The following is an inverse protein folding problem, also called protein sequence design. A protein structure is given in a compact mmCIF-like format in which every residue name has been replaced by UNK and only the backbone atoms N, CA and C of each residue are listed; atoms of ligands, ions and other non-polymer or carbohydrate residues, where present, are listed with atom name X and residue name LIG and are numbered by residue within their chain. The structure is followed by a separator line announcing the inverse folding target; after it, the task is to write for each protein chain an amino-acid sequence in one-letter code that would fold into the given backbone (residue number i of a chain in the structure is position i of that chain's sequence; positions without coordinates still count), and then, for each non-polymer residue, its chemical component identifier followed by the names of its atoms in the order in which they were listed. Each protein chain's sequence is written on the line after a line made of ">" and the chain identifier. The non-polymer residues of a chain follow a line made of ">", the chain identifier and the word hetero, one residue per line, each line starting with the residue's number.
data_IF_074207783757
#
_entry.id   IF_074207783757
#
_cell.length_a   1.000
_cell.length_b   1.000
_cell.length_c   1.000
_cell.angle_alpha   90.00
_cell.angle_beta   90.00
_cell.angle_gamma   90.00
#
_symmetry.space_group_name_H-M   'P 1'
#
loop_
_entity.id
_entity.type
_entity.pdbx_description
1 polymer ?
#
# COMPACT_ATOMS: atom_id res chain seq x y z
N UNK A 1 -48.74 69.22 69.37
CA UNK A 1 -48.72 69.43 67.99
C UNK A 1 -47.31 70.38 68.08
N UNK A 2 -46.17 70.09 67.42
CA UNK A 2 -45.73 69.03 66.39
C UNK A 2 -44.28 68.23 67.00
N UNK A 3 -43.69 67.11 66.24
CA UNK A 3 -43.04 66.26 66.71
C UNK A 3 -41.84 66.82 65.89
N UNK A 4 -40.95 67.45 66.25
CA UNK A 4 -39.37 67.18 65.34
C UNK A 4 -38.41 66.20 65.77
N UNK A 5 -39.04 65.06 65.58
CA UNK A 5 -37.70 64.30 65.87
C UNK A 5 -36.46 64.39 64.67
N UNK A 6 -35.27 64.61 64.80
CA UNK A 6 -34.40 64.87 64.23
C UNK A 6 -33.89 63.78 63.06
N UNK A 7 -33.84 63.87 62.44
CA UNK A 7 -33.90 62.59 61.13
C UNK A 7 -32.49 62.08 61.52
N UNK A 8 -32.37 60.70 61.87
CA UNK A 8 -31.11 60.20 61.56
C UNK A 8 -31.12 59.28 60.21
N UNK A 9 -29.97 60.22 59.44
CA UNK A 9 -29.26 59.87 58.16
C UNK A 9 -29.40 58.27 58.19
N UNK A 10 -30.11 57.94 57.34
CA UNK A 10 -30.23 56.32 57.40
C UNK A 10 -28.58 56.05 56.55
N UNK A 11 -27.75 54.55 57.32
CA UNK A 11 -26.85 54.00 56.35
C UNK A 11 -27.08 53.48 55.39
N UNK A 12 -26.31 53.90 53.90
CA UNK A 12 -26.85 52.89 52.79
C UNK A 12 -26.46 51.72 53.47
N UNK A 13 -27.56 50.72 53.22
CA UNK A 13 -27.08 49.10 53.34
C UNK A 13 -25.80 48.62 52.88
N UNK A 14 -25.61 47.63 53.84
CA UNK A 14 -24.04 47.20 53.05
C UNK A 14 -24.51 46.09 52.25
N UNK A 15 -23.80 45.96 51.39
CA UNK A 15 -24.18 45.16 49.75
C UNK A 15 -23.67 43.26 50.69
N UNK A 16 -24.79 42.52 50.84
CA UNK A 16 -23.80 40.89 51.49
C UNK A 16 -23.81 40.17 49.72
N UNK A 17 -22.59 38.84 50.07
CA UNK A 17 -21.67 38.35 49.04
C UNK A 17 -22.97 37.39 48.51
N UNK A 18 -23.72 37.05 48.98
CA UNK A 18 -24.64 36.09 48.62
C UNK A 18 -25.57 37.00 47.44
N UNK A 19 -26.31 38.28 47.54
CA UNK A 19 -26.90 39.08 46.53
C UNK A 19 -26.05 39.00 45.39
N UNK A 20 -24.43 38.78 45.20
CA UNK A 20 -23.85 38.57 43.79
C UNK A 20 -24.35 37.53 43.04
N UNK A 21 -24.29 38.15 41.66
CA UNK A 21 -24.77 37.27 40.25
C UNK A 21 -23.18 36.08 40.10
N UNK A 22 -23.25 34.76 39.95
CA UNK A 22 -22.40 33.92 39.55
C UNK A 22 -22.83 34.04 37.86
N UNK A 23 -21.63 33.90 37.21
CA UNK A 23 -21.19 33.78 36.04
C UNK A 23 -21.49 32.08 35.34
N UNK A 24 -21.90 31.53 34.05
CA UNK A 24 -22.14 29.79 34.01
C UNK A 24 -20.54 29.26 34.18
N UNK A 25 -19.44 29.86 33.81
CA UNK A 25 -18.25 29.40 34.60
C UNK A 25 -17.50 29.39 36.42
N UNK A 26 -18.53 29.74 36.67
CA UNK A 26 -18.33 29.82 38.41
C UNK A 26 -17.68 31.08 39.17
N UNK A 27 -17.22 32.02 38.36
CA UNK A 27 -17.41 33.02 39.26
C UNK A 27 -18.23 34.10 39.17
N UNK A 28 -17.91 35.31 39.52
CA UNK A 28 -18.88 36.28 40.20
C UNK A 28 -18.62 37.08 38.67
N UNK A 29 -20.07 37.84 38.67
CA UNK A 29 -19.81 39.43 37.50
C UNK A 29 -19.12 40.32 38.14
N UNK A 30 -18.24 40.12 37.11
CA UNK A 30 -16.81 41.58 37.63
C UNK A 30 -17.54 43.26 37.61
N UNK A 31 -18.32 43.15 37.19
CA UNK A 31 -19.27 45.03 36.71
C UNK A 31 -19.82 44.88 38.32
N UNK A 32 -21.01 43.44 38.74
CA UNK A 32 -21.34 43.49 40.17
C UNK A 32 -20.43 44.20 41.40
N UNK A 33 -20.01 43.10 41.34
CA UNK A 33 -18.32 43.23 42.22
C UNK A 33 -18.04 44.50 42.70
N UNK A 34 -17.50 44.99 41.34
CA UNK A 34 -17.25 46.53 41.19
C UNK A 34 -17.97 47.57 41.59
N UNK A 35 -19.29 47.19 41.41
CA UNK A 35 -20.80 48.03 41.97
C UNK A 35 -20.56 48.03 43.42
N UNK A 36 -20.45 46.32 43.99
CA UNK A 36 -20.46 46.46 45.42
C UNK A 36 -19.34 47.20 45.93
N UNK A 37 -18.19 47.17 46.02
CA UNK A 37 -16.93 47.51 46.26
C UNK A 37 -17.22 49.32 46.08
N UNK A 38 -17.36 49.67 45.32
CA UNK A 38 -18.16 51.31 45.76
C UNK A 38 -18.74 51.55 46.44
N UNK A 39 -20.67 50.79 46.38
CA UNK A 39 -21.13 50.87 47.62
C UNK A 39 -20.46 50.80 49.01
N UNK A 40 -20.01 49.77 49.58
CA UNK A 40 -18.88 49.36 50.18
C UNK A 40 -17.87 51.00 51.07
N UNK A 41 -17.16 51.14 49.78
CA UNK A 41 -16.26 52.52 49.81
C UNK A 41 -17.45 53.22 50.55
N UNK A 42 -18.41 54.23 49.83
CA UNK A 42 -19.06 54.94 50.29
C UNK A 42 -19.86 54.48 51.59
N UNK A 43 -20.24 53.76 52.15
CA UNK A 43 -20.36 53.14 53.89
C UNK A 43 -19.28 53.38 54.59
N UNK A 44 -17.88 53.00 54.69
CA UNK A 44 -17.19 53.53 55.13
C UNK A 44 -16.93 54.93 55.25
N UNK A 45 -16.97 55.40 54.27
CA UNK A 45 -16.89 57.24 53.78
C UNK A 45 -17.70 57.78 54.89
N UNK A 46 -18.69 57.42 54.57
CA UNK A 46 -19.85 57.78 55.78
C UNK A 46 -20.27 57.46 56.85
N UNK A 47 -19.49 56.20 57.17
CA UNK A 47 -19.05 55.78 58.50
C UNK A 47 -18.05 56.72 59.24
N UNK A 48 -16.64 56.94 58.34
CA UNK A 48 -16.02 58.03 58.94
C UNK A 48 -16.16 59.34 58.70
N UNK A 49 -16.90 60.35 58.37
CA UNK A 49 -17.30 60.90 58.50
C UNK A 49 -18.30 61.53 59.95
N UNK A 50 -19.14 60.13 60.42
CA UNK A 50 -19.91 60.15 61.40
C UNK A 50 -18.86 59.81 62.55
N UNK A 51 -17.57 59.29 62.50
CA UNK A 51 -16.24 59.50 63.62
C UNK A 51 -15.56 60.32 63.68
N UNK A 52 -15.42 61.00 62.78
CA UNK A 52 -15.02 62.74 62.92
C UNK A 52 -15.74 63.63 63.47
N UNK A 53 -17.59 63.36 62.81
CA UNK A 53 -18.69 64.40 64.05
C UNK A 53 -18.02 63.85 65.29
N UNK A 54 -18.25 62.76 65.84
CA UNK A 54 -18.29 61.98 67.19
C UNK A 54 -17.08 62.36 67.55
N UNK A 55 -15.89 62.62 67.02
CA UNK A 55 -14.66 62.85 67.84
C UNK A 55 -14.33 64.55 67.84
N UNK A 56 -15.04 65.07 66.76
CA UNK A 56 -15.03 66.30 67.16
C UNK A 56 -15.73 66.79 68.20
N UNK A 57 -16.99 66.38 68.67
CA UNK A 57 -17.94 66.59 69.85
C UNK A 57 -17.20 65.65 71.02
N UNK A 58 -16.21 64.23 71.05
CA UNK A 58 -15.61 63.90 71.98
C UNK A 58 -14.41 64.54 72.29
N UNK A 59 -13.67 65.62 71.34
CA UNK A 59 -12.52 67.01 71.60
C UNK A 59 -12.82 67.40 72.07
N UNK A 60 -14.10 67.56 72.98
CA UNK A 60 -14.53 69.12 73.73
C UNK A 60 -14.01 67.94 75.40
N UNK A 61 -13.92 67.07 75.46
CA UNK A 61 -13.04 66.66 76.76
C UNK A 61 -12.09 65.80 76.28
N UNK A 62 -10.59 66.75 76.78
CA UNK A 62 -9.68 66.22 76.56
C UNK A 62 -8.94 65.31 78.06
N UNK A 63 -8.27 64.30 77.95
CA UNK A 63 -7.47 63.81 78.54
C UNK A 63 -6.11 63.41 77.81
N UNK A 64 -5.30 63.70 77.81
CA UNK A 64 -3.63 63.46 77.06
C UNK A 64 -3.62 61.93 77.78
N UNK A 65 -2.99 61.17 76.85
CA UNK A 65 -2.92 59.70 77.03
C UNK A 65 -1.22 60.06 77.45
N UNK A 66 -0.81 58.93 78.91
CA UNK A 66 0.81 59.45 79.20
C UNK A 66 1.63 58.22 77.97
N UNK A 67 2.62 58.93 77.74
CA UNK A 67 3.77 58.64 76.78
C UNK A 67 4.12 56.90 77.29
N UNK A 68 3.50 56.40 78.70
CA UNK A 68 3.91 55.21 78.53
C UNK A 68 2.61 54.23 78.39
N UNK A 69 1.60 54.83 78.23
CA UNK A 69 0.65 54.04 77.53
C UNK A 69 0.67 54.24 75.93
N UNK A 70 1.03 54.75 75.63
CA UNK A 70 1.91 54.99 73.89
C UNK A 70 2.73 53.56 73.56
N UNK A 71 3.65 53.69 74.32
CA UNK A 71 4.54 52.72 74.48
C UNK A 71 4.36 51.41 74.75
N UNK A 72 3.02 51.01 75.61
CA UNK A 72 2.65 49.85 76.02
C UNK A 72 1.73 49.58 74.91
N UNK A 73 1.43 50.21 74.43
CA UNK A 73 0.24 50.08 73.09
C UNK A 73 1.07 49.96 71.96
N UNK A 74 1.96 50.46 70.92
CA UNK A 74 3.23 50.21 70.35
C UNK A 74 3.20 48.54 70.54
N UNK A 75 4.29 47.90 71.87
CA UNK A 75 4.28 46.66 72.30
C UNK A 75 3.51 45.94 72.31
N UNK A 76 2.49 45.87 72.39
CA UNK A 76 1.14 45.01 72.18
C UNK A 76 0.97 44.75 70.91
N UNK A 77 0.78 46.39 70.01
CA UNK A 77 0.63 45.83 68.32
C UNK A 77 1.89 44.92 67.85
N UNK A 78 3.13 45.38 68.17
CA UNK A 78 3.92 44.29 67.84
C UNK A 78 3.66 42.94 68.23
N UNK A 79 3.52 42.66 69.52
CA UNK A 79 3.45 41.54 69.71
C UNK A 79 1.93 40.98 69.01
N UNK A 80 0.79 41.61 68.63
CA UNK A 80 -0.28 41.30 68.11
C UNK A 80 0.23 41.05 66.80
N UNK A 81 1.26 41.88 65.49
CA UNK A 81 1.91 41.41 64.74
C UNK A 81 2.46 40.26 64.63
N UNK A 82 3.36 39.96 65.32
CA UNK A 82 4.23 38.92 65.44
C UNK A 82 2.96 37.38 65.75
N UNK A 83 2.25 37.73 66.50
CA UNK A 83 1.11 36.12 66.56
C UNK A 83 0.15 35.94 65.29
N UNK A 84 -0.15 37.46 64.72
CA UNK A 84 -0.87 37.36 63.24
C UNK A 84 0.79 36.64 62.02
N UNK A 85 1.89 36.72 62.46
CA UNK A 85 2.68 36.25 61.00
C UNK A 85 2.95 35.01 61.54
N UNK A 86 2.79 34.63 62.46
CA UNK A 86 2.94 32.82 63.05
C UNK A 86 1.78 31.92 62.90
N UNK A 87 0.65 32.77 62.95
CA UNK A 87 -0.56 32.01 61.95
C UNK A 87 -0.50 32.02 60.69
N UNK A 88 -0.61 33.38 60.24
CA UNK A 88 -0.30 33.44 58.72
C UNK A 88 1.22 32.37 58.36
N UNK A 89 2.05 32.25 58.67
CA UNK A 89 3.18 31.45 58.28
C UNK A 89 1.96 29.61 58.21
N UNK A 90 1.65 29.24 59.38
CA UNK A 90 0.75 27.69 59.55
C UNK A 90 -0.05 27.96 58.86
N UNK A 91 -0.75 28.66 58.06
CA UNK A 91 -1.87 28.68 57.72
C UNK A 91 -1.27 28.53 55.87
N UNK A 92 0.21 29.14 55.43
CA UNK A 92 0.96 28.71 54.56
C UNK A 92 1.17 27.40 54.44
N UNK A 93 2.10 27.26 55.42
CA UNK A 93 1.99 25.71 55.52
C UNK A 93 1.27 24.07 55.20
N UNK A 94 0.65 24.98 56.00
CA UNK A 94 -0.90 23.87 55.89
C UNK A 94 -1.38 23.95 54.83
N UNK A 95 -1.51 25.26 53.90
CA UNK A 95 -2.37 25.34 52.62
C UNK A 95 -0.90 24.59 51.40
N UNK A 96 0.27 25.00 51.68
CA UNK A 96 1.05 24.06 50.61
C UNK A 96 0.59 22.98 50.73
N UNK A 97 1.21 22.39 51.88
CA UNK A 97 1.06 20.64 52.25
C UNK A 97 -0.37 20.03 51.74
N UNK A 98 -1.47 20.62 51.87
CA UNK A 98 -2.53 20.36 50.82
C UNK A 98 -2.44 20.14 49.69
N UNK A 99 -1.76 21.58 48.79
CA UNK A 99 -1.66 21.80 47.52
C UNK A 99 -0.70 20.61 46.90
N UNK A 100 0.61 20.58 47.45
CA UNK A 100 1.62 19.53 47.64
C UNK A 100 0.46 17.86 47.43
N UNK A 101 0.28 17.80 48.16
CA UNK A 101 -0.58 16.36 47.99
C UNK A 101 -1.43 16.07 47.08
N UNK A 102 -2.67 16.99 47.23
CA UNK A 102 -3.11 17.22 45.50
C UNK A 102 -2.55 16.99 44.36
N UNK A 103 -1.22 17.83 43.92
CA UNK A 103 -0.93 17.97 43.21
C UNK A 103 0.11 16.56 42.86
N UNK A 104 0.00 15.96 43.91
CA UNK A 104 0.76 14.63 43.93
C UNK A 104 0.38 12.89 43.54
N UNK A 105 -1.22 13.22 43.92
CA UNK A 105 -2.16 12.42 43.92
C UNK A 105 -2.50 12.69 42.27
N UNK A 106 -2.83 13.60 41.74
CA UNK A 106 -2.61 14.19 39.74
C UNK A 106 -1.85 13.49 39.61
N UNK A 107 -0.42 13.72 40.00
CA UNK A 107 0.62 13.21 39.10
C UNK A 107 0.85 11.46 38.90
N UNK A 108 0.45 11.24 40.45
CA UNK A 108 0.43 9.86 40.05
C UNK A 108 -0.53 8.84 39.63
N UNK A 109 -2.25 9.88 39.33
CA UNK A 109 -3.05 9.33 38.37
C UNK A 109 -2.10 9.63 36.96
N UNK A 110 -2.28 10.68 36.97
CA UNK A 110 -1.52 10.71 35.35
C UNK A 110 -0.54 9.87 35.03
N UNK A 111 0.41 9.37 35.87
CA UNK A 111 1.47 8.69 35.49
C UNK A 111 1.12 7.26 34.97
N UNK A 112 0.17 6.90 36.04
CA UNK A 112 -0.70 5.21 35.77
C UNK A 112 -1.62 5.55 34.66
N UNK A 113 -1.85 6.12 34.17
CA UNK A 113 -2.81 6.73 32.59
C UNK A 113 -2.15 6.61 31.51
N UNK A 114 -1.00 7.23 31.82
CA UNK A 114 0.27 7.04 30.76
C UNK A 114 0.68 5.62 30.92
N UNK A 115 1.36 4.82 31.54
CA UNK A 115 1.74 3.88 31.52
C UNK A 115 0.67 2.32 30.45
N UNK A 116 -0.74 3.11 30.95
CA UNK A 116 -1.83 2.04 29.97
C UNK A 116 -2.13 2.81 29.10
N UNK A 117 -1.88 3.59 28.32
CA UNK A 117 -1.92 4.28 27.10
C UNK A 117 -0.66 3.82 26.62
N UNK A 118 0.33 3.74 27.05
CA UNK A 118 1.73 2.96 26.51
C UNK A 118 1.56 1.88 26.48
N UNK A 119 0.96 1.23 27.09
CA UNK A 119 0.78 -0.54 26.99
C UNK A 119 -0.23 -0.96 26.05
N UNK A 120 -1.30 0.09 25.67
CA UNK A 120 -2.31 -0.10 24.45
C UNK A 120 -1.46 -0.11 23.59
N UNK A 121 -0.76 1.16 23.23
CA UNK A 121 -0.02 1.26 22.25
C UNK A 121 0.85 0.44 21.57
N UNK A 122 1.85 -0.37 22.69
CA UNK A 122 2.62 -1.54 22.38
C UNK A 122 1.63 -2.70 22.25
N UNK A 123 0.55 -2.94 22.56
CA UNK A 123 -0.18 -4.28 21.88
C UNK A 123 -0.76 -3.70 20.84
N UNK A 124 -1.25 -2.85 20.36
CA UNK A 124 -1.86 -2.06 18.73
C UNK A 124 -0.67 -2.39 17.86
N UNK A 125 0.63 -2.02 18.09
CA UNK A 125 1.77 -2.24 17.32
C UNK A 125 1.86 -3.32 17.37
N UNK A 126 2.21 -4.14 17.82
CA UNK A 126 2.46 -5.70 18.20
C UNK A 126 1.25 -6.36 17.00
N UNK A 127 0.30 -6.10 17.50
CA UNK A 127 -0.99 -6.87 16.89
C UNK A 127 -0.63 -6.39 15.18
N UNK A 128 -0.63 -5.03 14.84
CA UNK A 128 -0.45 -4.17 13.67
C UNK A 128 0.91 -5.50 12.49
N UNK A 129 1.78 -5.45 13.57
CA UNK A 129 3.09 -6.12 12.94
C UNK A 129 2.66 -7.35 12.18
N UNK A 130 1.95 -8.04 13.40
CA UNK A 130 1.25 -9.84 13.30
C UNK A 130 0.38 -9.13 12.17
N UNK A 131 -0.38 -8.47 12.29
CA UNK A 131 -1.24 -8.25 11.00
C UNK A 131 -0.56 -8.14 9.49
N UNK A 132 0.36 -7.27 9.96
CA UNK A 132 1.24 -6.87 8.57
C UNK A 132 1.68 -8.30 7.73
N UNK A 133 2.70 -8.60 8.90
CA UNK A 133 3.21 -10.33 8.62
C UNK A 133 2.35 -10.93 8.00
N UNK A 134 1.54 -11.45 8.84
CA UNK A 134 0.31 -12.47 7.80
C UNK A 134 -0.34 -11.97 6.68
N UNK A 135 -0.31 -10.54 6.68
CA UNK A 135 -1.10 -10.51 4.73
C UNK A 135 0.31 -10.55 4.13
N UNK A 136 1.74 -9.34 4.54
CA UNK A 136 2.95 -10.42 3.84
C UNK A 136 2.57 -11.97 3.27
N UNK A 137 2.66 -12.68 4.11
CA UNK A 137 2.82 -14.15 4.11
C UNK A 137 2.06 -14.95 3.25
N UNK A 138 0.55 -14.41 3.27
CA UNK A 138 -0.64 -14.55 2.72
C UNK A 138 -0.39 -14.56 1.20
N UNK A 139 0.12 -12.86 0.81
CA UNK A 139 0.54 -12.32 -0.63
C UNK A 139 1.50 -13.02 -1.16
N UNK A 140 2.57 -13.26 -0.47
CA UNK A 140 3.65 -14.23 -1.09
C UNK A 140 3.68 -15.41 -1.31
N UNK A 141 2.68 -15.92 -0.48
CA UNK A 141 2.04 -17.83 -0.51
C UNK A 141 1.28 -17.76 -1.91
N UNK A 142 0.13 -16.55 -2.37
CA UNK A 142 -0.31 -16.55 -3.63
C UNK A 142 0.19 -16.13 -4.42
N UNK A 143 1.09 -15.05 -4.96
CA UNK A 143 1.90 -14.99 -5.83
C UNK A 143 2.97 -16.25 -6.38
N UNK A 144 3.18 -17.24 -5.04
CA UNK A 144 3.70 -18.46 -5.32
C UNK A 144 2.86 -19.50 -6.38
N UNK A 145 1.90 -19.50 -5.59
CA UNK A 145 0.85 -20.48 -6.28
C UNK A 145 0.29 -19.64 -7.60
N UNK A 146 0.26 -18.44 -7.73
CA UNK A 146 0.10 -17.81 -9.05
C UNK A 146 1.10 -17.82 -10.59
N UNK A 147 2.57 -17.60 -9.39
CA UNK A 147 3.54 -18.28 -10.77
C UNK A 147 3.50 -19.58 -10.66
N UNK A 148 3.48 -20.34 -10.60
CA UNK A 148 3.17 -21.91 -10.16
C UNK A 148 2.32 -22.34 -11.36
N UNK A 149 0.83 -22.01 -11.33
CA UNK A 149 -0.16 -22.22 -12.01
C UNK A 149 0.23 -21.47 -13.30
N UNK A 150 1.11 -20.52 -13.61
CA UNK A 150 1.29 -19.40 -15.32
C UNK A 150 2.38 -20.60 -15.62
N UNK A 151 3.26 -21.33 -14.90
CA UNK A 151 4.79 -21.75 -15.25
C UNK A 151 3.49 -23.48 -15.59
N UNK A 152 2.87 -23.97 -15.28
CA UNK A 152 1.90 -24.95 -15.21
C UNK A 152 1.48 -24.91 -17.17
N UNK A 153 0.57 -23.84 -16.71
CA UNK A 153 -0.01 -23.52 -18.28
C UNK A 153 0.79 -23.02 -19.79
N UNK A 154 2.19 -22.37 -18.99
CA UNK A 154 3.06 -22.08 -20.49
C UNK A 154 3.60 -23.52 -20.71
N UNK A 155 4.08 -24.44 -19.70
CA UNK A 155 4.97 -26.04 -20.29
C UNK A 155 3.72 -26.27 -21.16
N UNK A 156 2.28 -26.72 -20.72
CA UNK A 156 1.44 -27.36 -21.12
C UNK A 156 0.79 -26.65 -23.06
N UNK A 157 0.54 -25.01 -22.94
CA UNK A 157 0.59 -24.57 -24.29
C UNK A 157 2.09 -25.16 -25.03
N UNK A 158 3.16 -24.94 -24.74
CA UNK A 158 4.57 -25.08 -25.09
C UNK A 158 4.47 -26.87 -25.86
N UNK A 159 4.25 -27.64 -24.63
CA UNK A 159 4.07 -29.33 -25.55
C UNK A 159 2.71 -29.29 -26.53
N UNK A 160 1.79 -28.24 -26.16
CA UNK A 160 0.76 -28.71 -27.36
C UNK A 160 1.18 -27.79 -28.68
N UNK A 161 1.75 -26.79 -28.78
CA UNK A 161 2.57 -26.69 -29.91
C UNK A 161 3.52 -27.36 -30.40
N UNK A 162 4.41 -28.23 -29.84
CA UNK A 162 5.36 -28.89 -30.07
C UNK A 162 4.68 -29.91 -31.00
N UNK A 163 3.77 -30.65 -30.06
CA UNK A 163 2.69 -31.65 -30.88
C UNK A 163 2.04 -31.25 -31.37
N UNK A 164 1.69 -29.75 -32.16
CA UNK A 164 0.82 -29.63 -32.98
C UNK A 164 2.49 -29.65 -34.49
N UNK A 165 3.42 -28.84 -34.01
CA UNK A 165 4.17 -28.52 -35.35
C UNK A 165 4.82 -29.79 -35.29
N UNK A 166 5.10 -30.84 -34.72
CA UNK A 166 5.19 -32.07 -34.99
C UNK A 166 4.20 -32.95 -36.05
N UNK A 167 2.96 -33.09 -35.92
CA UNK A 167 2.27 -33.30 -36.53
C UNK A 167 1.85 -32.74 -38.08
N UNK A 168 2.34 -31.40 -38.11
CA UNK A 168 2.49 -30.77 -39.47
C UNK A 168 3.66 -31.00 -40.64
N UNK A 169 5.26 -31.66 -39.56
CA UNK A 169 6.11 -31.48 -40.02
C UNK A 169 5.67 -32.74 -40.72
N UNK A 170 5.63 -33.56 -40.11
CA UNK A 170 4.97 -35.06 -40.39
C UNK A 170 4.02 -35.28 -41.52
N UNK A 171 2.95 -34.42 -41.85
CA UNK A 171 2.15 -33.97 -43.07
C UNK A 171 2.94 -33.54 -43.76
N UNK A 172 3.88 -32.41 -44.03
CA UNK A 172 4.34 -31.57 -44.88
C UNK A 172 5.73 -32.95 -45.32
N UNK A 173 6.18 -33.69 -44.63
CA UNK A 173 6.82 -34.85 -45.51
C UNK A 173 6.61 -36.06 -46.34
N UNK A 174 5.09 -36.55 -45.71
CA UNK A 174 4.13 -37.41 -46.59
C UNK A 174 3.81 -36.61 -47.78
N UNK A 175 3.33 -35.67 -47.61
CA UNK A 175 3.04 -34.94 -48.75
C UNK A 175 3.91 -34.19 -49.83
N UNK A 176 5.53 -34.66 -49.07
CA UNK A 176 6.89 -34.27 -50.61
C UNK A 176 7.00 -35.37 -50.64
N UNK A 177 6.96 -36.70 -50.19
CA UNK A 177 6.66 -37.65 -50.63
C UNK A 177 6.21 -38.44 -51.55
N UNK A 178 4.81 -38.10 -51.60
CA UNK A 178 3.99 -38.40 -52.72
C UNK A 178 3.93 -37.46 -53.53
N UNK A 179 4.09 -36.52 -53.64
CA UNK A 179 4.79 -35.22 -54.70
C UNK A 179 6.30 -35.96 -56.05
N UNK A 180 6.75 -36.19 -54.75
CA UNK A 180 7.96 -36.89 -55.61
C UNK A 180 7.83 -38.04 -56.10
N UNK A 181 6.85 -39.41 -55.40
CA UNK A 181 6.31 -40.42 -56.13
C UNK A 181 5.75 -39.91 -57.69
N UNK A 182 4.55 -39.32 -57.19
CA UNK A 182 3.95 -38.88 -58.75
C UNK A 182 4.98 -38.07 -60.13
N UNK A 183 5.10 -37.45 -59.39
CA UNK A 183 5.98 -36.72 -60.19
C UNK A 183 7.46 -38.02 -61.23
N UNK A 184 7.72 -38.68 -60.15
CA UNK A 184 8.70 -40.10 -60.89
C UNK A 184 7.96 -40.87 -61.47
N UNK A 185 6.44 -41.08 -61.61
CA UNK A 185 5.33 -41.59 -61.83
C UNK A 185 5.28 -41.00 -62.96
N UNK A 186 4.74 -40.04 -63.49
CA UNK A 186 4.81 -39.11 -64.86
C UNK A 186 5.65 -39.03 -65.01
N UNK A 187 7.17 -38.80 -64.78
CA UNK A 187 8.75 -39.06 -65.70
C UNK A 187 8.69 -40.26 -66.45
N UNK A 188 8.80 -41.43 -65.44
CA UNK A 188 8.64 -42.89 -66.24
C UNK A 188 7.38 -43.03 -67.04
N UNK A 189 6.24 -42.42 -66.58
CA UNK A 189 4.85 -42.54 -68.09
C UNK A 189 5.23 -41.92 -69.14
N UNK A 190 6.08 -40.75 -69.15
CA UNK A 190 6.00 -39.59 -70.33
C UNK A 190 7.66 -40.51 -71.35
N UNK A 191 8.39 -41.20 -70.33
CA UNK A 191 9.72 -41.81 -71.06
C UNK A 191 9.28 -43.78 -71.70
N UNK A 192 8.20 -43.81 -71.16
CA UNK A 192 7.80 -45.11 -72.01
C UNK A 192 6.97 -44.75 -72.82
N UNK A 193 6.27 -43.61 -72.91
CA UNK A 193 5.63 -43.20 -74.30
C UNK A 193 6.52 -42.90 -75.58
N UNK A 194 7.77 -41.94 -74.55
CA UNK A 194 8.59 -41.36 -76.21
C UNK A 194 9.59 -43.04 -76.53
N UNK A 195 9.96 -43.88 -75.38
CA UNK A 195 10.45 -45.27 -75.68
C UNK A 195 9.75 -46.16 -77.09
N UNK A 196 8.49 -46.37 -76.76
CA UNK A 196 7.39 -46.68 -77.59
C UNK A 196 6.74 -46.01 -79.20
N UNK A 197 7.02 -44.75 -79.22
CA UNK A 197 7.15 -43.57 -79.99
C UNK A 197 8.39 -44.02 -81.00
N UNK A 198 9.64 -44.03 -80.55
CA UNK A 198 11.13 -43.98 -80.86
C UNK A 198 11.06 -45.71 -81.73
N UNK A 199 9.85 -47.03 -81.11
CA UNK A 199 10.42 -48.11 -81.43
C UNK A 199 9.54 -48.17 -82.56
N UNK A 200 8.53 -47.49 -83.05
CA UNK A 200 6.81 -47.12 -83.73
C UNK A 200 8.04 -46.52 -85.37
N UNK A 201 8.61 -45.76 -84.81
CA UNK A 201 9.61 -44.99 -86.04
C UNK A 201 10.57 -45.59 -86.73
N UNK A 202 11.23 -46.35 -85.67
CA UNK A 202 12.33 -47.12 -85.93
C UNK A 202 11.76 -48.68 -86.88
N UNK A 203 10.67 -48.95 -87.02
CA UNK A 203 9.98 -49.84 -87.25
C UNK A 203 9.43 -49.60 -88.42
N UNK A 204 8.67 -48.64 -89.00
CA UNK A 204 8.56 -47.45 -90.06
C UNK A 204 9.80 -46.90 -90.89
N UNK A 205 10.79 -47.29 -89.71
CA UNK A 205 12.08 -46.92 -90.93
C UNK A 205 12.65 -48.02 -91.39
N UNK A 206 12.57 -49.03 -90.71
CA UNK A 206 13.09 -50.86 -91.29
C UNK A 206 12.24 -51.20 -92.38
N UNK A 207 10.90 -50.99 -91.93
CA UNK A 207 9.73 -51.31 -93.67
C UNK A 207 9.90 -50.60 -94.58
N UNK A 208 10.12 -49.39 -94.29
CA UNK A 208 11.10 -48.33 -95.66
C UNK A 208 11.98 -48.89 -96.65
N UNK A 209 13.12 -49.03 -94.97
CA UNK A 209 14.49 -49.57 -95.81
C UNK A 209 13.71 -50.96 -96.40
N UNK A 210 13.34 -51.79 -96.22
CA UNK A 210 13.04 -52.98 -96.73
C UNK A 210 12.06 -52.86 -97.88
N UNK A 211 11.33 -52.20 -98.28
CA UNK A 211 10.72 -51.79 -99.25
C UNK A 211 11.63 -51.47 -100.50
N UNK A 212 12.24 -50.17 -99.65
CA UNK A 212 13.50 -50.31 -100.55
C UNK A 212 14.47 -50.97 -101.57
N UNK A 213 14.91 -51.89 -100.65
CA UNK A 213 15.82 -53.29 -101.19
C UNK A 213 14.96 -54.18 -101.54
N UNK A 214 13.58 -54.60 -101.40
CA UNK A 214 12.89 -55.27 -102.60
C UNK A 214 12.68 -54.45 -103.68
N UNK A 215 12.57 -53.48 -103.72
CA UNK A 215 12.19 -52.64 -105.07
C UNK A 215 13.39 -52.42 -105.87
N UNK A 216 14.60 -52.58 -105.19
CA UNK A 216 16.07 -52.68 -106.04
C UNK A 216 16.39 -53.80 -106.67
N UNK A 217 15.54 -55.01 -106.22
CA UNK A 217 15.88 -56.17 -106.42
C UNK A 217 16.69 -57.31 -105.91
N UNK A 218 17.10 -56.59 -104.56
CA UNK A 218 17.67 -57.36 -103.63
C UNK A 218 17.76 -57.94 -102.17
N UNK A 219 16.15 -58.14 -102.28
CA UNK A 219 15.46 -58.74 -101.04
C UNK A 219 15.92 -60.20 -100.70
N UNK A 220 15.94 -60.83 -101.64
CA UNK A 220 16.15 -62.22 -100.80
C UNK A 220 17.03 -63.05 -100.36
N UNK A 221 18.07 -61.97 -101.34
CA UNK A 221 19.59 -62.83 -101.03
C UNK A 221 20.39 -62.01 -99.88
N UNK A 222 19.86 -60.97 -99.50
CA UNK A 222 20.70 -60.24 -97.86
C UNK A 222 20.14 -60.71 -96.98
N UNK A 223 18.67 -60.92 -96.74
CA UNK A 223 18.11 -60.94 -95.49
C UNK A 223 18.02 -62.38 -94.79
N UNK A 224 17.87 -62.96 -95.60
CA UNK A 224 18.53 -65.01 -95.38
C UNK A 224 20.49 -65.34 -94.90
N UNK A 225 20.96 -63.79 -94.94
CA UNK A 225 22.12 -64.02 -94.65
C UNK A 225 22.30 -63.60 -93.15
N UNK A 226 22.36 -61.93 -93.35
CA UNK A 226 22.01 -61.69 -91.83
C UNK A 226 21.05 -62.00 -90.53
N UNK A 227 20.01 -62.95 -91.29
CA UNK A 227 19.03 -63.35 -89.91
C UNK A 227 20.75 -64.94 -89.36
N UNK A 228 21.24 -65.19 -90.28
CA UNK A 228 22.38 -65.90 -89.99
C UNK A 228 23.75 -65.78 -88.98
N UNK A 229 24.38 -64.83 -89.44
CA UNK A 229 24.49 -63.89 -88.55
C UNK A 229 24.44 -63.00 -87.15
N UNK A 230 23.25 -63.18 -86.84
CA UNK A 230 22.55 -62.54 -85.57
C UNK A 230 22.33 -63.45 -84.50
N UNK A 231 21.62 -64.86 -85.45
CA UNK A 231 21.50 -65.87 -84.64
C UNK A 231 23.20 -66.44 -83.99
N UNK A 232 23.87 -66.23 -84.88
CA UNK A 232 25.49 -66.28 -84.27
C UNK A 232 26.05 -65.55 -83.39
N UNK A 233 25.40 -64.50 -82.85
CA UNK A 233 25.47 -64.02 -81.98
C UNK A 233 25.36 -63.20 -81.20
N UNK A 234 24.22 -63.85 -80.88
CA UNK A 234 23.30 -64.31 -79.61
C UNK A 234 23.35 -65.24 -78.85
N UNK A 235 24.45 -66.24 -79.36
CA UNK A 235 24.98 -67.88 -78.41
C UNK A 235 25.99 -67.07 -78.04
N UNK A 236 26.83 -66.48 -77.94
CA UNK A 236 27.98 -65.75 -76.62
C UNK A 236 27.41 -65.58 -75.06
N UNK A 237 27.65 -66.07 -74.57
CA UNK A 237 27.38 -65.90 -73.20
C UNK A 237 28.09 -64.40 -72.95
N UNK A 238 27.02 -63.20 -72.58
CA UNK A 238 28.16 -62.14 -72.27
C UNK A 238 27.84 -61.87 -70.62
N UNK A 239 29.39 -62.96 -70.32
CA UNK A 239 30.28 -62.53 -69.02
C UNK A 239 30.80 -61.10 -69.26
N UNK A 240 30.94 -60.69 -67.88
CA UNK A 240 32.11 -59.43 -67.65
C UNK A 240 31.63 -58.25 -67.72
N UNK A 241 30.84 -57.79 -66.68
CA UNK A 241 31.96 -56.16 -66.10
C UNK A 241 31.27 -55.15 -65.92
N UNK A 242 30.38 -54.92 -64.93
CA UNK A 242 30.76 -53.41 -63.99
C UNK A 242 31.20 -53.55 -62.31
N UNK A 243 31.70 -53.11 -61.69
CA UNK A 243 32.05 -53.40 -60.86
C UNK A 243 31.34 -52.04 -59.86
N UNK A 244 31.57 -52.07 -58.39
CA UNK A 244 31.32 -51.58 -57.68
C UNK A 244 31.40 -49.60 -57.51
N UNK A 245 30.51 -49.00 -57.38
CA UNK A 245 30.86 -47.38 -56.40
C UNK A 245 29.83 -47.87 -55.17
N UNK A 246 30.34 -48.05 -54.25
CA UNK A 246 29.90 -47.71 -52.99
C UNK A 246 30.62 -46.23 -52.50
N UNK A 247 29.27 -45.49 -52.35
CA UNK A 247 29.64 -44.16 -51.54
C UNK A 247 29.01 -44.26 -50.11
N UNK A 248 29.45 -44.58 -49.02
CA UNK A 248 28.87 -44.03 -47.78
C UNK A 248 28.65 -42.56 -47.60
N UNK A 249 27.50 -41.54 -47.65
CA UNK A 249 27.71 -40.46 -47.44
C UNK A 249 27.14 -40.33 -45.73
N UNK A 250 28.13 -39.86 -44.97
CA UNK A 250 28.01 -40.26 -43.81
C UNK A 250 28.51 -38.13 -42.90
N UNK A 251 27.48 -37.71 -42.49
CA UNK A 251 27.88 -36.56 -41.64
C UNK A 251 26.67 -35.66 -42.47
#
# INVERSE_FOLDING_TARGET
>A
MASERGQQASLTPLPSVEELPTLADGGFDPERVKEAFESFRRHTTQLQVQLRVLQAAARSGQVEPTGHAVRMDALHMIRAAADMADTIERDAQTASAAQFRRTEEDVSRRQRALQEREHEVERFRQESERQRAEILNAARNEAREAQAEAQRHATAEIREAEARASRLLEQARHQATELTNSARAEVEQTLEWARAQASAVMARAQEGAEQLLAAAGLGDRLFGRRRRSFLARRSFPAGVGRTAALCPGSR
#
